data_IF_281355281791
#
_entry.id   IF_281355281791
#
_cell.length_a   1.000
_cell.length_b   1.000
_cell.length_c   1.000
_cell.angle_alpha   90.00
_cell.angle_beta   90.00
_cell.angle_gamma   90.00
#
_symmetry.space_group_name_H-M   'P 1'
#
loop_
_entity.id
_entity.type
_entity.pdbx_description
1 polymer ?
#
# COMPACT_ATOMS: atom_id res chain seq x y z
N UNK A 1 -12.87 -37.41 -26.19
CA UNK A 1 -12.11 -37.45 -24.54
C UNK A 1 -12.95 -36.72 -23.96
N UNK A 2 -13.59 -37.00 -22.75
CA UNK A 2 -14.06 -35.54 -21.74
C UNK A 2 -13.21 -34.84 -20.48
N UNK A 3 -13.26 -33.98 -20.97
CA UNK A 3 -12.08 -32.98 -19.73
C UNK A 3 -12.30 -33.43 -18.34
N UNK A 4 -11.45 -33.58 -17.45
CA UNK A 4 -11.24 -34.18 -16.25
C UNK A 4 -12.20 -33.33 -15.44
N UNK A 5 -13.47 -33.93 -14.90
CA UNK A 5 -14.21 -32.93 -13.78
C UNK A 5 -13.32 -31.87 -12.69
N UNK A 6 -13.07 -30.95 -12.85
CA UNK A 6 -12.49 -29.99 -11.81
C UNK A 6 -13.69 -30.30 -10.62
N UNK A 7 -12.90 -31.33 -9.14
CA UNK A 7 -13.60 -31.12 -8.19
C UNK A 7 -13.53 -29.89 -7.37
N UNK A 8 -14.88 -28.96 -7.41
CA UNK A 8 -14.06 -27.93 -6.41
C UNK A 8 -13.95 -28.59 -5.08
N UNK A 9 -13.03 -28.17 -4.15
CA UNK A 9 -13.35 -28.58 -2.93
C UNK A 9 -14.43 -28.47 -2.22
N UNK A 10 -15.05 -29.52 -1.38
CA UNK A 10 -16.10 -29.07 -0.87
C UNK A 10 -15.86 -28.81 0.73
N UNK A 11 -16.83 -27.52 0.82
CA UNK A 11 -16.35 -26.43 1.47
C UNK A 11 -16.40 -26.90 3.26
N UNK A 12 -15.16 -27.95 3.54
CA UNK A 12 -15.67 -28.18 5.19
C UNK A 12 -14.44 -27.91 5.88
N UNK A 13 -13.55 -28.41 5.01
CA UNK A 13 -12.13 -28.95 5.99
C UNK A 13 -10.69 -28.40 5.85
N UNK A 14 -10.48 -27.24 4.64
CA UNK A 14 -9.08 -26.51 4.35
C UNK A 14 -9.25 -25.18 5.44
N UNK A 15 -8.85 -25.59 6.34
CA UNK A 15 -8.70 -24.22 7.24
C UNK A 15 -6.90 -24.26 7.06
N UNK A 16 -6.68 -22.60 6.57
CA UNK A 16 -4.98 -22.41 6.82
C UNK A 16 -5.22 -21.87 8.16
N UNK A 17 -3.60 -21.87 8.74
CA UNK A 17 -3.49 -20.63 9.91
C UNK A 17 -2.32 -20.37 9.91
N UNK A 18 -2.59 -19.25 10.92
CA UNK A 18 -1.68 -18.64 11.01
C UNK A 18 -1.48 -17.56 12.41
N UNK A 19 -0.32 -16.85 12.47
CA UNK A 19 -0.76 -15.82 13.77
C UNK A 19 -1.81 -14.62 13.91
N UNK A 20 -2.77 -14.70 14.74
CA UNK A 20 -3.28 -13.39 14.82
C UNK A 20 -3.18 -12.15 15.03
N UNK A 21 -2.31 -11.67 13.92
CA UNK A 21 -1.83 -10.40 14.36
C UNK A 21 -2.87 -8.96 14.66
N UNK A 22 -4.30 -8.82 14.26
CA UNK A 22 -4.95 -8.04 14.66
C UNK A 22 -6.41 -9.03 14.84
N UNK A 23 -7.03 -8.79 16.45
CA UNK A 23 -8.08 -9.76 16.46
C UNK A 23 -9.48 -9.27 15.49
N UNK A 24 -10.27 -9.77 15.51
CA UNK A 24 -11.99 -9.70 15.09
C UNK A 24 -12.04 -10.49 14.00
N UNK A 25 -13.54 -10.36 13.54
CA UNK A 25 -13.87 -11.73 13.00
C UNK A 25 -14.43 -10.76 11.35
N UNK A 26 -13.88 -11.29 10.55
CA UNK A 26 -14.24 -10.99 8.64
C UNK A 26 -14.85 -11.82 7.76
N UNK A 27 -15.23 -11.43 7.00
CA UNK A 27 -15.65 -12.18 5.82
C UNK A 27 -16.01 -11.22 4.64
N UNK A 28 -15.13 -11.95 3.59
CA UNK A 28 -14.69 -11.12 2.40
C UNK A 28 -14.90 -12.10 1.01
N UNK A 29 -14.72 -11.64 0.03
CA UNK A 29 -13.84 -11.98 -0.90
C UNK A 29 -12.59 -11.65 -1.21
N UNK A 30 -11.56 -12.93 -1.48
CA UNK A 30 -10.28 -13.07 -1.33
C UNK A 30 -9.42 -12.05 -2.41
N UNK A 31 -9.07 -10.88 -2.43
CA UNK A 31 -8.01 -10.49 -3.41
C UNK A 31 -6.57 -11.20 -3.45
N UNK A 32 -6.05 -11.52 -4.14
CA UNK A 32 -4.57 -12.20 -4.26
C UNK A 32 -3.92 -11.36 -4.95
N UNK A 33 -2.73 -10.81 -3.90
CA UNK A 33 -2.00 -9.73 -4.93
C UNK A 33 -0.75 -10.34 -4.64
N UNK A 34 -0.15 -10.56 -6.06
CA UNK A 34 1.53 -10.29 -5.67
C UNK A 34 2.23 -9.32 -5.45
N UNK A 35 3.14 -9.42 -4.75
CA UNK A 35 3.81 -8.07 -4.45
C UNK A 35 4.63 -7.05 -5.03
N UNK A 36 4.66 -7.28 -6.24
CA UNK A 36 5.09 -6.36 -7.40
C UNK A 36 3.96 -5.80 -8.02
N UNK A 37 2.47 -6.22 -7.67
CA UNK A 37 1.74 -5.78 -8.43
C UNK A 37 1.12 -4.17 -7.83
N UNK A 38 1.13 -3.17 -9.57
CA UNK A 38 0.59 -1.81 -8.66
C UNK A 38 -1.00 -2.02 -8.98
N UNK A 39 -1.65 -1.70 -7.82
CA UNK A 39 -2.85 -1.03 -7.50
C UNK A 39 -3.24 0.39 -8.13
N UNK A 40 -4.08 0.36 -8.94
CA UNK A 40 -4.78 2.09 -9.48
C UNK A 40 -5.93 2.11 -8.91
N UNK A 41 -6.76 0.76 -8.18
CA UNK A 41 -8.25 1.04 -7.88
C UNK A 41 -8.33 0.80 -6.50
N UNK A 42 -8.98 1.20 -5.36
CA UNK A 42 -8.77 0.69 -3.88
C UNK A 42 -9.90 -0.68 -4.09
N UNK A 43 -9.46 -1.23 -3.15
CA UNK A 43 -10.51 -2.71 -2.97
C UNK A 43 -11.74 -2.43 -2.37
N UNK A 44 -12.27 -3.39 -2.66
CA UNK A 44 -13.86 -3.19 -2.33
C UNK A 44 -13.75 -3.29 -1.04
N UNK A 45 -14.84 -2.84 0.33
CA UNK A 45 -15.11 -2.59 1.37
C UNK A 45 -14.99 -4.22 2.08
N UNK A 46 -15.41 -5.23 1.69
CA UNK A 46 -15.73 -6.61 1.77
C UNK A 46 -14.34 -7.37 1.16
N UNK A 47 -13.18 -6.95 0.65
CA UNK A 47 -12.79 -7.77 0.21
C UNK A 47 -11.69 -8.28 1.08
N UNK A 48 -10.95 -9.47 1.39
CA UNK A 48 -9.75 -9.78 1.73
C UNK A 48 -8.46 -10.32 1.38
N UNK A 49 -7.43 -8.47 1.30
CA UNK A 49 -6.33 -8.95 1.00
C UNK A 49 -5.24 -10.05 1.45
N UNK A 50 -4.89 -10.82 0.06
CA UNK A 50 -3.67 -11.77 0.56
C UNK A 50 -2.76 -11.58 -0.40
N UNK A 51 -1.77 -11.25 0.26
CA UNK A 51 -0.05 -11.17 -0.57
C UNK A 51 0.87 -11.87 0.21
N UNK A 52 1.82 -12.27 0.06
CA UNK A 52 3.13 -12.59 0.50
C UNK A 52 3.45 -11.81 1.70
N UNK A 53 3.86 -10.19 1.25
CA UNK A 53 3.95 -9.27 1.80
C UNK A 53 3.71 -8.04 1.51
N UNK A 54 3.01 -7.08 2.72
CA UNK A 54 2.28 -6.09 2.51
C UNK A 54 3.48 -4.45 2.12
N UNK A 55 3.26 -4.24 1.19
CA UNK A 55 4.10 -2.84 0.94
C UNK A 55 3.35 -1.58 1.20
N UNK A 56 3.83 -0.62 2.02
CA UNK A 56 3.50 0.44 2.14
C UNK A 56 2.38 1.55 1.11
N UNK A 57 2.65 1.38 -0.18
CA UNK A 57 2.08 1.82 -1.71
C UNK A 57 0.15 1.59 -1.21
N UNK A 58 -0.02 0.13 -0.78
CA UNK A 58 -1.34 -0.53 -0.49
C UNK A 58 -1.97 -0.09 0.24
N UNK A 59 -1.36 1.05 1.18
CA UNK A 59 -1.93 1.14 2.39
C UNK A 59 -3.12 2.29 2.22
N UNK A 60 -3.35 3.09 1.43
CA UNK A 60 -4.34 4.12 0.71
C UNK A 60 -4.90 3.28 0.71
N UNK A 61 -4.79 2.59 -0.19
CA UNK A 61 -5.74 1.77 -1.52
C UNK A 61 -6.71 0.67 -0.60
N UNK A 62 -6.01 -0.21 0.26
CA UNK A 62 -6.83 -1.36 1.29
C UNK A 62 -7.13 -0.44 2.58
N UNK A 63 -7.71 0.90 2.61
CA UNK A 63 -8.23 1.17 3.84
C UNK A 63 -9.62 0.61 4.31
N UNK A 64 -10.21 -0.12 3.25
CA UNK A 64 -11.63 -0.42 3.63
C UNK A 64 -11.71 -1.96 3.38
N UNK A 65 -10.53 -2.50 3.09
CA UNK A 65 -10.50 -4.23 2.89
C UNK A 65 -11.16 -4.39 4.30
N UNK A 66 -12.16 -5.64 4.19
CA UNK A 66 -12.17 -6.66 5.72
C UNK A 66 -11.60 -7.44 6.72
N UNK A 67 -10.08 -7.51 5.67
CA UNK A 67 -9.11 -8.20 6.71
C UNK A 67 -7.54 -8.51 5.61
N UNK A 68 -6.79 -8.63 6.19
CA UNK A 68 -5.61 -9.14 5.62
C UNK A 68 -5.00 -10.26 6.00
N UNK A 69 -4.46 -11.18 4.92
CA UNK A 69 -3.61 -12.47 5.32
C UNK A 69 -2.52 -12.21 4.06
N UNK A 70 -1.35 -12.62 5.20
CA UNK A 70 -0.11 -12.15 4.43
C UNK A 70 0.80 -13.73 5.06
N UNK A 71 1.25 -14.26 4.09
CA UNK A 71 2.33 -15.57 4.18
C UNK A 71 3.73 -15.33 5.12
N UNK A 72 4.07 -14.09 5.37
CA UNK A 72 4.97 -13.90 5.57
C UNK A 72 4.90 -12.60 6.66
N UNK A 73 5.91 -12.73 8.24
CA UNK A 73 5.56 -11.85 9.34
C UNK A 73 5.27 -12.75 10.42
N UNK A 74 5.42 -11.81 11.13
CA UNK A 74 5.44 -12.09 13.28
C UNK A 74 3.89 -11.51 13.70
N UNK A 75 3.90 -11.34 14.90
CA UNK A 75 2.81 -10.51 15.62
C UNK A 75 3.40 -8.62 15.17
N UNK A 76 4.41 -8.91 15.42
CA UNK A 76 5.37 -7.21 15.31
C UNK A 76 5.69 -7.22 13.68
N UNK A 77 4.83 -7.87 12.43
CA UNK A 77 5.69 -7.15 11.07
C UNK A 77 4.92 -6.08 10.75
N UNK A 78 5.19 -5.50 9.61
CA UNK A 78 4.65 -4.26 8.96
C UNK A 78 3.25 -4.25 9.20
N UNK A 79 3.10 -6.11 8.28
CA UNK A 79 1.22 -6.14 8.25
C UNK A 79 0.96 -5.86 9.42
N UNK A 80 0.84 -6.89 10.64
CA UNK A 80 0.59 -6.79 12.02
C UNK A 80 0.74 -5.29 12.43
N UNK A 81 1.10 -4.87 12.66
CA UNK A 81 1.27 -3.10 13.33
C UNK A 81 0.29 -2.08 12.24
N UNK A 82 0.11 -2.07 10.94
CA UNK A 82 -0.88 -1.60 9.49
C UNK A 82 -2.14 -2.26 10.18
N UNK A 83 -2.27 -3.25 10.29
CA UNK A 83 -3.87 -3.72 10.42
C UNK A 83 -4.25 -3.68 11.64
N UNK A 84 -3.46 -3.62 12.99
CA UNK A 84 -3.83 -3.09 14.24
C UNK A 84 -4.46 -1.73 13.96
N UNK A 85 -3.12 -0.62 13.16
CA UNK A 85 -4.05 0.73 13.39
C UNK A 85 -5.35 0.84 12.69
N UNK A 86 -5.22 -0.28 11.32
CA UNK A 86 -7.03 0.23 10.97
C UNK A 86 -7.68 -0.53 11.74
N UNK A 87 -7.91 -1.36 12.68
CA UNK A 87 -8.37 -1.89 13.18
C UNK A 87 -9.10 -2.75 12.69
N UNK A 88 -8.85 -3.51 11.68
CA UNK A 88 -8.86 -4.38 10.32
C UNK A 88 -8.29 -6.08 10.85
N UNK A 89 -9.39 -7.42 11.17
CA UNK A 89 -8.18 -8.66 11.15
C UNK A 89 -7.28 -8.74 10.57
N UNK A 90 -6.47 -9.47 10.88
CA UNK A 90 -5.09 -10.12 10.20
C UNK A 90 -4.89 -10.84 10.84
N UNK A 91 -4.24 -12.00 9.44
CA UNK A 91 -3.89 -13.21 10.32
C UNK A 91 -2.04 -13.04 9.30
N UNK A 92 -0.87 -13.31 10.12
CA UNK A 92 0.41 -13.10 9.20
C UNK A 92 1.02 -14.42 9.63
N UNK A 93 1.94 -14.91 8.62
CA UNK A 93 2.99 -16.01 8.77
C UNK A 93 1.75 -17.15 8.30
N UNK A 94 0.91 -16.97 7.51
CA UNK A 94 0.15 -18.19 6.62
C UNK A 94 1.01 -18.90 5.70
N UNK A 95 2.01 -19.79 5.56
CA UNK A 95 2.46 -20.37 4.91
C UNK A 95 1.78 -20.83 3.14
N UNK A 96 1.50 -20.41 1.99
CA UNK A 96 1.52 -20.74 0.80
C UNK A 96 0.10 -20.04 0.62
N UNK A 97 -0.21 -19.53 1.43
CA UNK A 97 -1.77 -18.59 1.59
C UNK A 97 -1.96 -17.93 0.38
N UNK A 98 -0.91 -17.56 -0.85
CA UNK A 98 -1.14 -16.87 -2.22
C UNK A 98 -1.72 -18.24 -3.18
N UNK A 99 -0.99 -19.52 -3.01
CA UNK A 99 -1.10 -20.55 -3.83
C UNK A 99 -2.11 -21.14 -3.93
N UNK A 100 -3.20 -20.92 -2.17
CA UNK A 100 -3.93 -22.03 -1.77
C UNK A 100 -5.00 -21.06 -2.11
N UNK A 101 -5.24 -20.23 -1.35
CA UNK A 101 -6.01 -18.80 -1.88
C UNK A 101 -6.37 -18.31 -3.42
N UNK A 102 -7.71 -18.38 -3.93
CA UNK A 102 -7.19 -17.86 -5.36
C UNK A 102 -8.09 -16.26 -5.24
N UNK A 103 -8.32 -15.36 -6.11
CA UNK A 103 -9.09 -14.33 -6.05
C UNK A 103 -10.76 -14.90 -6.59
N UNK A 104 -11.36 -14.15 -5.25
CA UNK A 104 -12.84 -14.35 -5.72
C UNK A 104 -13.44 -15.67 -4.86
N UNK A 105 -13.05 -16.10 -4.22
CA UNK A 105 -12.84 -17.15 -2.67
C UNK A 105 -13.45 -16.69 -1.69
N UNK A 106 -14.81 -17.00 -1.15
CA UNK A 106 -15.32 -16.32 0.27
C UNK A 106 -14.51 -16.82 0.99
N UNK A 107 -14.06 -15.85 2.04
CA UNK A 107 -13.19 -16.22 2.95
C UNK A 107 -13.85 -15.75 4.60
N UNK A 108 -13.84 -16.80 5.60
CA UNK A 108 -14.18 -16.13 7.09
C UNK A 108 -12.40 -16.24 7.29
N UNK A 109 -12.18 -15.14 8.26
CA UNK A 109 -11.13 -14.98 9.17
C UNK A 109 -11.78 -15.14 11.06
N UNK A 110 -11.01 -16.11 11.68
CA UNK A 110 -11.40 -15.87 13.12
C UNK A 110 -10.22 -16.40 13.65
N UNK A 111 -9.41 -15.94 14.97
CA UNK A 111 -9.02 -16.46 16.04
C UNK A 111 -7.72 -17.10 15.19
N UNK A 112 -7.11 -16.58 14.37
CA UNK A 112 -5.76 -17.04 13.04
C UNK A 112 -6.53 -17.99 12.56
N UNK A 113 -7.69 -18.75 12.33
CA UNK A 113 -7.74 -19.42 11.13
C UNK A 113 -8.61 -18.71 10.21
N UNK A 114 -8.40 -19.23 8.85
CA UNK A 114 -9.09 -18.55 7.51
C UNK A 114 -9.57 -20.10 6.87
N UNK A 115 -11.18 -20.16 6.92
CA UNK A 115 -12.24 -20.55 6.51
C UNK A 115 -12.52 -20.42 4.98
N UNK A 116 -12.43 -21.49 4.46
CA UNK A 116 -13.13 -21.05 2.99
C UNK A 116 -14.92 -21.19 3.20
N UNK A 117 -15.39 -21.00 3.10
CA UNK A 117 -17.24 -20.61 2.80
C UNK A 117 -17.78 -20.76 1.13
N UNK A 118 -18.83 -20.94 1.78
CA UNK A 118 -19.78 -20.67 -0.18
C UNK A 118 -20.20 -19.12 0.26
N UNK A 119 -20.84 -18.74 -0.67
CA UNK A 119 -21.30 -17.63 -1.29
C UNK A 119 -22.35 -17.03 -0.66
N UNK A 120 -23.13 -18.55 -0.04
CA UNK A 120 -24.41 -18.60 0.39
C UNK A 120 -24.31 -18.22 1.92
N UNK A 121 -23.31 -18.50 2.41
CA UNK A 121 -22.71 -18.54 4.00
C UNK A 121 -22.38 -16.86 4.11
N UNK A 122 -21.58 -16.56 2.95
CA UNK A 122 -21.27 -14.96 3.03
C UNK A 122 -22.57 -14.26 3.09
N UNK A 123 -23.23 -14.86 1.82
CA UNK A 123 -24.67 -13.66 2.11
C UNK A 123 -25.38 -13.94 3.61
N UNK A 124 -24.94 -15.20 4.25
CA UNK A 124 -26.10 -15.33 5.78
C UNK A 124 -25.13 -14.06 6.66
N UNK A 125 -23.52 -14.29 6.55
CA UNK A 125 -22.68 -13.97 7.76
C UNK A 125 -23.14 -11.96 7.69
N UNK A 126 -23.11 -11.60 6.15
CA UNK A 126 -23.65 -10.30 5.98
C UNK A 126 -24.95 -9.64 5.83
N UNK A 127 -25.58 -10.36 6.44
CA UNK A 127 -27.03 -10.51 6.60
C UNK A 127 -27.48 -10.04 8.11
N UNK A 128 -26.43 -10.39 9.24
CA UNK A 128 -26.10 -9.66 10.40
C UNK A 128 -25.30 -8.17 10.26
N UNK A 129 -26.04 -7.36 10.87
CA UNK A 129 -25.50 -6.12 10.46
C UNK A 129 -24.13 -5.92 11.16
N UNK A 130 -23.48 -6.38 10.22
CA UNK A 130 -21.84 -5.81 10.66
C UNK A 130 -22.00 -4.03 10.67
N UNK A 131 -22.36 -3.74 11.94
CA UNK A 131 -22.53 -2.16 12.05
C UNK A 131 -21.04 -1.99 11.58
N UNK A 132 -20.93 -0.99 10.10
CA UNK A 132 -19.56 -0.91 10.00
C UNK A 132 -19.24 -0.09 10.70
N UNK A 133 -17.93 -1.00 11.30
CA UNK A 133 -17.08 0.11 12.53
C UNK A 133 -16.90 0.83 11.39
N UNK A 134 -17.36 2.25 11.43
CA UNK A 134 -16.90 3.14 10.53
C UNK A 134 -15.55 3.73 10.96
N UNK A 135 -14.59 2.97 10.56
CA UNK A 135 -13.08 3.37 10.69
C UNK A 135 -12.96 4.55 10.62
N UNK A 136 -13.44 5.12 11.73
CA UNK A 136 -12.24 6.07 12.14
C UNK A 136 -11.62 5.47 12.68
N UNK A 137 -10.24 5.97 11.96
CA UNK A 137 -9.00 5.65 12.91
C UNK A 137 -9.08 6.09 14.45
N UNK A 138 -8.14 5.38 15.20
CA UNK A 138 -8.92 6.14 16.87
C UNK A 138 -8.64 7.28 17.40
N UNK A 139 -9.69 8.08 17.06
CA UNK A 139 -9.43 9.48 16.88
C UNK A 139 -9.21 9.77 15.55
N UNK A 140 -9.79 10.73 15.00
CA UNK A 140 -8.99 11.37 13.71
C UNK A 140 -8.27 12.45 14.26
N UNK A 141 -7.18 12.56 13.72
CA UNK A 141 -6.33 13.56 14.27
C UNK A 141 -6.92 14.98 14.30
N UNK A 142 -7.89 15.26 13.69
CA UNK A 142 -8.91 16.28 14.20
C UNK A 142 -9.61 16.40 15.28
N UNK A 143 -9.89 15.69 16.57
CA UNK A 143 -10.14 15.86 17.26
C UNK A 143 -9.22 15.89 18.76
N UNK A 144 -7.95 15.97 18.20
CA UNK A 144 -6.99 16.17 18.76
C UNK A 144 -6.83 18.03 19.22
N UNK A 145 -6.71 18.65 20.21
CA UNK A 145 -6.47 20.08 20.75
C UNK A 145 -5.13 20.18 19.74
N UNK A 146 -4.99 21.54 19.24
CA UNK A 146 -4.06 21.80 18.64
C UNK A 146 -2.67 21.72 19.41
N UNK A 147 -1.08 21.51 18.78
CA UNK A 147 0.02 20.88 19.43
C UNK A 147 0.48 22.20 20.13
N UNK A 148 0.54 22.09 21.66
CA UNK A 148 1.05 23.19 22.61
C UNK A 148 2.07 23.91 21.91
N UNK A 149 2.12 25.15 21.69
CA UNK A 149 3.43 25.96 20.77
C UNK A 149 5.24 25.52 21.47
N UNK A 150 5.50 24.48 20.49
CA UNK A 150 6.40 23.95 20.82
C UNK A 150 7.56 25.38 20.18
N UNK A 151 9.12 24.95 20.85
CA UNK A 151 10.51 25.64 20.29
C UNK A 151 10.29 25.06 19.14
N UNK A 152 10.37 23.71 19.25
CA UNK A 152 10.68 22.84 17.54
C UNK A 152 9.39 22.63 16.60
N UNK A 153 9.80 23.32 15.52
CA UNK A 153 8.59 23.05 14.17
C UNK A 153 8.39 21.59 14.23
N UNK A 154 6.93 21.35 14.32
CA UNK A 154 6.35 19.68 14.10
C UNK A 154 6.07 19.74 12.64
N UNK A 155 6.82 18.85 11.88
CA UNK A 155 7.04 19.06 10.40
C UNK A 155 6.16 17.63 10.12
N UNK A 156 5.50 17.28 8.92
CA UNK A 156 4.90 16.05 8.48
C UNK A 156 5.25 15.33 7.91
N UNK A 157 6.01 13.94 7.37
CA UNK A 157 6.26 13.12 6.26
C UNK A 157 5.17 12.69 5.88
N UNK A 158 4.59 13.17 4.11
CA UNK A 158 3.95 12.40 3.24
C UNK A 158 4.18 11.83 1.90
N UNK A 159 3.89 10.50 1.22
CA UNK A 159 4.16 9.58 0.83
C UNK A 159 3.25 10.24 -0.54
N UNK A 160 1.99 10.31 -0.28
CA UNK A 160 0.83 10.36 -1.41
C UNK A 160 0.05 11.97 -0.93
N UNK A 161 -0.20 12.57 -2.27
CA UNK A 161 -0.99 13.47 -1.95
C UNK A 161 -2.50 13.69 -1.12
N UNK A 162 -3.03 12.55 -1.14
CA UNK A 162 -4.37 12.23 -0.58
C UNK A 162 -4.44 12.51 0.94
N UNK A 163 -3.23 12.03 1.52
CA UNK A 163 -2.97 12.03 3.16
C UNK A 163 -2.71 13.52 3.22
N UNK A 164 -2.59 14.61 3.26
CA UNK A 164 -2.53 15.70 3.65
C UNK A 164 -3.94 15.92 3.91
N UNK A 165 -5.22 15.34 3.47
CA UNK A 165 -6.40 15.77 3.44
C UNK A 165 -6.94 15.32 4.87
N UNK A 166 -6.09 14.12 5.61
CA UNK A 166 -6.28 13.53 6.73
C UNK A 166 -5.77 14.07 7.97
N UNK A 167 -5.20 15.72 7.49
CA UNK A 167 -4.58 16.54 8.86
C UNK A 167 -4.94 17.30 8.93
N UNK A 168 -5.26 17.95 10.08
CA UNK A 168 -6.26 19.27 10.42
C UNK A 168 -4.45 20.39 9.59
N UNK A 169 -4.59 21.10 8.98
CA UNK A 169 -4.11 22.37 8.98
C UNK A 169 -3.12 22.82 10.16
N UNK A 170 -3.86 23.38 11.32
CA UNK A 170 -3.18 23.69 12.44
C UNK A 170 -2.62 22.79 13.25
N UNK A 171 -2.14 21.38 12.35
CA UNK A 171 -2.03 20.18 13.65
C UNK A 171 0.07 20.06 13.23
N UNK A 172 0.13 20.76 12.27
CA UNK A 172 1.68 20.59 11.36
C UNK A 172 1.90 22.18 11.03
N UNK A 173 3.13 22.05 10.98
CA UNK A 173 4.01 23.76 10.53
C UNK A 173 4.67 23.75 9.09
N UNK A 174 4.35 22.50 8.76
CA UNK A 174 4.60 22.32 7.22
C UNK A 174 4.85 20.85 6.80
N UNK A 175 5.29 20.62 5.31
CA UNK A 175 5.45 19.02 4.92
C UNK A 175 6.79 18.83 4.86
N UNK A 176 7.65 18.09 5.91
CA UNK A 176 9.17 18.21 5.93
C UNK A 176 9.73 17.04 5.01
N UNK A 177 8.81 15.94 4.18
CA UNK A 177 9.23 15.11 3.16
C UNK A 177 8.15 14.92 2.60
N UNK A 178 8.48 15.34 1.62
CA UNK A 178 7.65 14.25 0.01
C UNK A 178 8.66 13.55 -0.47
N UNK A 179 8.21 12.74 -0.95
CA UNK A 179 8.83 12.26 -1.94
C UNK A 179 9.00 11.78 -2.91
N UNK A 180 9.98 12.22 -3.72
CA UNK A 180 9.50 12.09 -5.37
C UNK A 180 9.25 10.36 -5.72
N UNK A 181 9.87 9.92 -5.07
CA UNK A 181 9.71 8.55 -5.61
C UNK A 181 8.35 7.85 -5.77
N UNK A 182 7.27 7.92 -4.49
CA UNK A 182 6.15 7.67 -4.93
C UNK A 182 4.92 8.61 -5.39
N UNK A 183 5.21 10.12 -5.60
CA UNK A 183 4.48 10.68 -6.38
C UNK A 183 4.91 9.95 -7.97
N UNK A 184 5.75 9.65 -8.39
CA UNK A 184 6.26 8.87 -9.84
C UNK A 184 5.98 7.42 -9.99
N UNK A 185 5.93 6.78 -8.92
CA UNK A 185 5.74 5.22 -8.66
C UNK A 185 4.58 4.40 -9.94
N UNK A 186 3.53 4.96 -9.60
CA UNK A 186 2.22 4.66 -10.12
C UNK A 186 2.67 4.61 -11.96
N UNK A 187 3.81 5.80 -12.57
CA UNK A 187 3.67 5.86 -13.74
C UNK A 187 5.08 5.94 -14.14
N UNK A 188 5.74 4.75 -13.47
CA UNK A 188 7.36 3.96 -14.02
C UNK A 188 7.00 3.09 -14.80
N UNK A 189 5.69 2.37 -15.10
CA UNK A 189 5.63 1.61 -15.98
C UNK A 189 6.04 1.45 -17.25
N UNK A 190 6.84 1.08 -17.28
CA UNK A 190 7.69 0.47 -18.76
C UNK A 190 9.20 1.12 -18.66
N UNK A 191 9.50 2.42 -18.03
CA UNK A 191 10.49 3.20 -17.68
C UNK A 191 11.07 2.64 -16.45
N UNK A 192 13.07 2.39 -17.06
CA UNK A 192 13.63 1.81 -15.87
C UNK A 192 14.19 3.32 -15.08
N UNK A 193 14.35 3.72 -14.03
CA UNK A 193 15.17 4.66 -13.22
C UNK A 193 16.78 4.37 -13.65
N UNK A 194 16.73 3.28 -14.38
CA UNK A 194 18.45 3.07 -14.22
C UNK A 194 19.18 2.65 -15.79
N UNK A 195 18.18 3.62 -16.64
CA UNK A 195 18.62 4.44 -18.10
C UNK A 195 18.12 5.97 -18.14
N UNK A 196 19.14 6.26 -19.15
CA UNK A 196 18.43 7.44 -19.91
C UNK A 196 17.01 7.81 -20.23
N UNK A 197 16.42 8.86 -19.91
CA UNK A 197 15.25 9.05 -20.41
C UNK A 197 14.68 9.85 -21.87
N UNK A 198 14.14 9.21 -22.23
CA UNK A 198 13.85 9.75 -23.85
C UNK A 198 12.77 10.99 -23.46
N UNK A 199 12.74 11.98 -24.66
CA UNK A 199 11.71 13.10 -24.24
C UNK A 199 10.64 12.60 -24.74
N UNK A 200 10.04 11.51 -24.93
CA UNK A 200 8.42 11.23 -24.55
C UNK A 200 8.38 10.95 -22.59
N UNK A 201 9.14 10.11 -22.39
CA UNK A 201 8.84 9.83 -21.08
C UNK A 201 9.23 10.97 -19.95
N UNK A 202 10.25 11.85 -20.41
CA UNK A 202 10.46 12.76 -19.89
C UNK A 202 9.79 13.26 -19.60
N UNK A 203 8.55 14.28 -20.39
CA UNK A 203 7.25 14.96 -20.83
C UNK A 203 6.24 14.55 -19.85
N UNK A 204 6.11 13.12 -20.03
CA UNK A 204 5.27 12.36 -19.65
C UNK A 204 4.98 12.40 -18.08
N UNK A 205 6.62 11.59 -17.03
CA UNK A 205 7.20 11.65 -15.71
C UNK A 205 6.85 13.42 -15.25
N UNK A 206 6.83 14.49 -16.41
CA UNK A 206 6.78 15.86 -15.59
C UNK A 206 5.59 16.26 -15.55
N UNK A 207 4.25 15.89 -16.35
CA UNK A 207 3.28 15.76 -16.41
C UNK A 207 2.21 15.11 -15.39
N UNK A 208 2.79 13.96 -14.81
CA UNK A 208 2.58 13.05 -13.78
C UNK A 208 3.55 13.91 -12.52
N UNK A 209 4.19 14.35 -11.90
CA UNK A 209 4.82 15.00 -11.22
C UNK A 209 4.46 16.65 -10.77
N UNK A 210 3.76 17.17 -12.28
CA UNK A 210 2.91 18.31 -11.58
C UNK A 210 1.94 18.22 -11.20
N UNK A 211 0.90 17.52 -11.52
CA UNK A 211 -0.31 16.98 -11.87
C UNK A 211 -0.48 16.65 -10.25
N UNK A 212 0.32 15.80 -9.24
CA UNK A 212 0.45 15.23 -8.17
C UNK A 212 1.21 16.63 -6.95
N UNK A 213 1.93 17.32 -7.77
CA UNK A 213 2.80 18.61 -7.06
C UNK A 213 1.55 19.38 -6.41
N UNK A 214 0.63 19.86 -8.27
CA UNK A 214 -0.26 21.07 -7.83
C UNK A 214 -1.41 20.18 -6.86
N UNK A 215 -1.72 18.72 -6.15
CA UNK A 215 -2.31 18.67 -5.58
C UNK A 215 -1.99 19.20 -4.47
N UNK A 216 -0.66 18.35 -3.98
CA UNK A 216 -0.31 18.68 -2.53
C UNK A 216 0.04 20.62 -2.21
N UNK A 217 0.48 21.02 -3.14
CA UNK A 217 0.41 22.89 -2.92
C UNK A 217 -1.05 23.48 -2.91
N UNK A 218 -2.09 22.72 -3.45
CA UNK A 218 -3.30 23.09 -3.03
C UNK A 218 -3.63 22.59 -1.89
N UNK A 219 -3.25 21.74 -1.47
CA UNK A 219 -4.15 21.31 -0.13
C UNK A 219 -3.23 21.63 1.54
N UNK A 220 -1.81 21.72 1.05
CA UNK A 220 -1.02 22.22 2.11
C UNK A 220 -0.74 23.97 1.40
N UNK A 221 -1.95 24.20 1.23
CA UNK A 221 -1.68 26.37 0.93
C UNK A 221 -1.23 26.73 2.39
N UNK A 222 -0.03 27.67 2.47
CA UNK A 222 0.51 28.32 3.27
C UNK A 222 1.85 27.36 4.42
N UNK A 223 1.67 26.54 4.13
CA UNK A 223 3.01 25.50 4.84
C UNK A 223 4.13 25.18 3.71
N UNK A 224 5.11 25.54 4.16
CA UNK A 224 6.30 25.12 3.41
C UNK A 224 5.86 23.37 2.98
N UNK A 225 7.07 22.92 2.14
CA UNK A 225 7.19 21.72 1.18
C UNK A 225 8.65 21.55 1.10
N UNK A 226 9.54 20.60 1.91
CA UNK A 226 10.51 19.94 1.17
C UNK A 226 10.23 18.58 0.88
N UNK A 227 10.74 18.84 -0.71
CA UNK A 227 10.84 18.13 -1.61
C UNK A 227 11.97 17.03 -2.13
N UNK A 228 11.92 15.87 -2.01
CA UNK A 228 13.20 15.17 -1.91
C UNK A 228 12.94 14.12 -3.40
N UNK A 229 14.24 14.40 -4.13
CA UNK A 229 14.03 14.06 -5.53
C UNK A 229 14.01 12.31 -5.29
N UNK A 230 13.37 11.73 -6.44
CA UNK A 230 13.53 10.40 -6.10
C UNK A 230 14.24 9.42 -5.90
N UNK A 231 14.34 8.43 -4.85
CA UNK A 231 15.04 7.81 -4.21
C UNK A 231 14.90 6.13 -4.96
N UNK A 232 14.77 5.68 -5.76
CA UNK A 232 14.42 4.25 -6.12
C UNK A 232 15.78 3.63 -5.47
N UNK A 233 15.48 2.13 -4.89
CA UNK A 233 16.34 1.16 -4.68
C UNK A 233 16.02 0.19 -5.56
N UNK A 234 17.02 -0.96 -6.04
CA UNK A 234 16.52 -1.63 -7.40
C UNK A 234 15.99 -2.85 -6.61
N UNK A 235 15.29 -3.28 -4.98
CA UNK A 235 14.92 -4.13 -5.18
C UNK A 235 13.18 -3.31 -4.88
N UNK A 236 12.95 -2.24 -5.31
CA UNK A 236 11.63 -1.90 -5.09
C UNK A 236 11.08 -1.60 -6.32
N UNK A 237 12.09 -1.57 -7.79
CA UNK A 237 11.87 -1.57 -9.08
C UNK A 237 12.22 -3.15 -9.50
N UNK A 238 12.28 -4.03 -9.13
CA UNK A 238 12.64 -5.44 -9.64
C UNK A 238 12.15 -5.87 -11.29
N UNK A 239 10.74 -5.57 -11.16
CA UNK A 239 9.88 -5.87 -12.17
C UNK A 239 10.31 -5.91 -13.51
N UNK A 240 11.10 -4.55 -13.60
CA UNK A 240 11.86 -3.61 -14.69
C UNK A 240 13.08 -4.24 -14.99
N UNK A 241 13.19 -5.20 -16.22
CA UNK A 241 14.14 -5.85 -17.03
C UNK A 241 15.86 -5.09 -16.70
N UNK A 242 15.85 -4.02 -16.83
CA UNK A 242 17.28 -3.11 -16.72
C UNK A 242 17.50 -2.78 -15.48
N UNK A 243 16.94 -2.76 -14.05
CA UNK A 243 16.98 -3.21 -12.78
C UNK A 243 18.67 -3.70 -12.61
N UNK A 244 19.73 -3.22 -11.30
CA UNK A 244 20.77 -4.20 -11.45
C UNK A 244 20.45 -4.68 -10.18
N UNK A 245 20.95 -5.96 -10.24
CA UNK A 245 20.89 -7.22 -9.23
C UNK A 245 22.61 -6.70 -8.39
N UNK A 246 21.70 -6.08 -7.40
CA UNK A 246 22.78 -5.69 -6.28
C UNK A 246 22.76 -6.64 -5.18
N UNK A 247 23.88 -6.74 -4.91
CA UNK A 247 24.21 -7.75 -2.97
C UNK A 247 23.31 -6.63 -1.98
N UNK A 248 23.57 -5.76 -1.94
CA UNK A 248 23.15 -4.38 -0.88
C UNK A 248 22.69 -3.10 -1.65
N UNK A 249 20.88 -3.53 -1.72
CA UNK A 249 20.47 -2.32 -2.41
C UNK A 249 20.21 -0.92 -1.90
N UNK A 250 20.70 -1.32 -0.72
CA UNK A 250 20.49 0.09 0.22
C UNK A 250 22.23 0.88 0.50
N UNK A 251 22.91 0.60 -0.54
CA UNK A 251 24.23 0.53 -0.98
C UNK A 251 24.83 0.85 -2.04
N UNK A 252 23.38 0.71 -2.94
CA UNK A 252 23.85 0.59 -4.45
C UNK A 252 23.20 1.74 -5.45
N UNK A 253 23.29 1.45 -6.62
CA UNK A 253 23.12 2.56 -7.19
C UNK A 253 21.70 3.64 -7.43
N UNK A 254 21.49 4.83 -6.02
CA UNK A 254 20.22 5.45 -6.35
C UNK A 254 20.43 6.43 -5.78
N UNK A 255 19.28 7.37 -5.64
CA UNK A 255 19.83 8.46 -4.69
C UNK A 255 20.71 9.41 -6.13
N UNK A 256 21.53 10.38 -5.25
CA UNK A 256 22.52 10.92 -6.12
C UNK A 256 23.43 10.21 -7.03
N UNK A 257 23.84 9.08 -6.65
CA UNK A 257 24.83 8.29 -7.69
C UNK A 257 23.88 8.43 -8.75
N UNK A 258 22.60 7.91 -8.73
CA UNK A 258 21.65 7.52 -10.01
C UNK A 258 21.84 8.94 -10.71
N UNK A 259 21.43 10.29 -10.30
CA UNK A 259 21.57 11.09 -10.97
C UNK A 259 22.71 11.61 -11.93
N UNK A 260 23.64 11.11 -10.98
CA UNK A 260 24.56 11.55 -11.69
C UNK A 260 25.33 11.01 -13.21
N UNK A 261 24.74 9.52 -13.22
CA UNK A 261 24.81 8.40 -14.13
C UNK A 261 23.87 8.51 -15.31
N UNK A 262 22.87 8.73 -14.72
CA UNK A 262 21.27 9.46 -15.60
C UNK A 262 21.00 11.12 -15.26
N UNK A 263 21.83 11.82 -15.80
CA UNK A 263 21.34 13.31 -15.31
C UNK A 263 20.24 13.76 -15.96
N UNK A 264 19.65 13.34 -16.71
CA UNK A 264 18.26 13.85 -17.33
C UNK A 264 16.64 13.22 -16.55
N UNK A 265 17.26 12.50 -15.50
CA UNK A 265 16.26 12.19 -14.10
C UNK A 265 16.25 13.12 -13.47
N UNK A 266 17.58 14.33 -13.54
CA UNK A 266 17.18 15.23 -12.36
C UNK A 266 16.64 17.04 -13.69
N UNK A 267 17.32 16.65 -14.35
CA UNK A 267 16.47 17.48 -14.95
C UNK A 267 15.04 17.60 -15.29
N UNK A 268 14.36 16.43 -15.57
CA UNK A 268 13.14 15.99 -15.90
C UNK A 268 12.50 15.99 -14.50
N UNK A 269 12.50 16.25 -13.32
CA UNK A 269 12.17 16.33 -11.72
C UNK A 269 11.83 18.09 -11.47
N UNK A 270 13.40 18.42 -12.19
CA UNK A 270 13.54 19.84 -11.84
C UNK A 270 12.68 20.51 -12.57
N UNK A 271 12.56 20.28 -13.72
CA UNK A 271 11.67 21.22 -14.86
C UNK A 271 9.90 20.78 -14.38
N UNK A 272 9.93 20.32 -13.35
CA UNK A 272 8.37 19.65 -13.40
C UNK A 272 7.70 20.28 -12.33
N UNK A 273 8.58 20.50 -11.25
CA UNK A 273 8.69 21.43 -9.67
C UNK A 273 8.53 23.25 -10.17
#
# INVERSE_FOLDING_TARGET
MPLPDVVLPTAADAVLTGLAASGGEAVGQAVVLQAHQVLLQPLSSRSILVTSHLTPEWLPLMRNVAGIITEAGGITSHAAIVARSLGIPAIVGVPQATQTIQSGHWLRLEAGKIHFISPAEALAATARPVTPQTHQLPHGITDLPPPATTKTQLLVTISHPTQITLLAPDHYAGIGLLRGEHLLAAHLAGVSPWQSLSAVHSQQLQQVLQTQMRQVLTDAIGHPIWYRLADWRSHEVRHHPLTPIEVNPALGLHGTLRYQQFPDWLDCELQAI
#
